data_IF_559352011703
#
_entry.id   IF_559352011703
#
_cell.length_a   1.000
_cell.length_b   1.000
_cell.length_c   1.000
_cell.angle_alpha   90.00
_cell.angle_beta   90.00
_cell.angle_gamma   90.00
#
_symmetry.space_group_name_H-M   'P 1'
#
loop_
_entity.id
_entity.type
_entity.pdbx_description
1 polymer ?
#
# COMPACT_ATOMS: atom_id res chain seq x y z
N UNK A 1 12.15 5.26 -14.32
CA UNK A 1 12.89 3.87 -13.46
C UNK A 1 11.87 2.28 -13.37
N UNK A 2 12.34 1.38 -13.73
CA UNK A 2 11.32 0.27 -13.87
C UNK A 2 11.10 0.02 -15.38
N UNK A 3 9.61 0.50 -14.97
CA UNK A 3 8.66 0.26 -15.80
C UNK A 3 8.99 1.54 -16.81
N UNK A 4 9.43 2.10 -16.67
CA UNK A 4 10.06 3.00 -18.05
C UNK A 4 11.11 2.18 -18.84
N UNK A 5 11.71 1.78 -17.68
CA UNK A 5 13.21 1.30 -18.86
C UNK A 5 12.89 -0.50 -19.62
N UNK A 6 11.70 -1.04 -18.76
CA UNK A 6 11.23 -1.91 -19.32
C UNK A 6 9.81 -1.71 -20.42
N UNK A 7 9.90 -0.03 -20.87
CA UNK A 7 8.97 0.12 -22.00
C UNK A 7 7.52 0.00 -21.24
N UNK A 8 7.34 -0.67 -20.14
CA UNK A 8 6.08 -0.68 -19.46
C UNK A 8 5.04 0.99 -19.54
N UNK A 9 3.68 1.31 -20.01
CA UNK A 9 3.20 2.77 -19.86
C UNK A 9 2.48 2.25 -18.20
N UNK A 10 2.92 3.25 -17.85
CA UNK A 10 1.94 3.63 -16.53
C UNK A 10 0.53 4.08 -16.40
N UNK A 11 -0.87 3.94 -16.14
CA UNK A 11 -1.73 4.80 -15.94
C UNK A 11 -1.60 6.21 -15.26
N UNK A 12 -2.36 7.20 -16.04
CA UNK A 12 -1.98 8.35 -16.04
C UNK A 12 -2.92 8.85 -14.54
N UNK A 13 -3.78 7.98 -14.07
CA UNK A 13 -4.72 8.23 -12.99
C UNK A 13 -5.02 6.87 -12.43
N UNK A 14 -5.71 7.75 -10.89
CA UNK A 14 -6.21 6.31 -9.90
C UNK A 14 -6.99 5.91 -10.34
N UNK A 15 -7.08 4.34 -10.25
CA UNK A 15 -8.03 3.59 -10.14
C UNK A 15 -9.09 3.99 -9.36
N UNK A 16 -10.39 3.30 -10.04
CA UNK A 16 -11.81 3.87 -9.53
C UNK A 16 -11.76 3.13 -7.80
N UNK A 17 -11.66 2.51 -7.40
CA UNK A 17 -11.70 1.77 -6.20
C UNK A 17 -10.48 3.09 -5.33
N UNK A 18 -9.30 3.52 -5.66
CA UNK A 18 -8.51 4.95 -4.93
C UNK A 18 -9.59 6.43 -4.95
N UNK A 19 -9.76 6.60 -5.97
CA UNK A 19 -11.03 7.72 -6.55
C UNK A 19 -12.18 7.51 -5.44
N UNK A 20 -12.86 6.39 -5.29
CA UNK A 20 -13.75 6.16 -4.32
C UNK A 20 -13.26 6.48 -3.06
N UNK A 21 -11.94 5.78 -2.49
CA UNK A 21 -11.51 5.95 -1.17
C UNK A 21 -11.40 7.68 -0.93
N UNK A 22 -10.76 8.28 -1.70
CA UNK A 22 -10.52 9.50 -2.02
C UNK A 22 -11.50 10.15 -1.71
N UNK A 23 -12.46 10.05 -2.43
CA UNK A 23 -13.71 10.58 -1.70
C UNK A 23 -14.69 10.26 -0.36
N UNK A 24 -14.25 8.80 -0.04
CA UNK A 24 -14.56 8.63 1.19
C UNK A 24 -14.46 9.74 2.46
N UNK A 25 -12.70 9.49 2.14
CA UNK A 25 -11.87 10.63 2.88
C UNK A 25 -11.93 12.23 3.68
N UNK A 26 -11.74 12.84 2.03
CA UNK A 26 -11.78 14.28 1.87
C UNK A 26 -12.87 14.77 2.53
N UNK A 27 -14.07 14.28 3.15
CA UNK A 27 -14.71 15.05 3.57
C UNK A 27 -14.65 15.08 5.29
N UNK A 28 -13.12 13.81 6.01
CA UNK A 28 -13.58 13.37 6.82
C UNK A 28 -12.75 14.66 7.40
N UNK A 29 -12.40 15.06 8.90
CA UNK A 29 -11.15 15.54 9.64
C UNK A 29 -11.36 15.20 10.98
N UNK A 30 -10.00 15.27 11.65
CA UNK A 30 -9.25 15.44 12.77
C UNK A 30 -9.06 13.80 12.90
N UNK A 31 -9.86 12.91 14.05
CA UNK A 31 -10.14 11.93 14.56
C UNK A 31 -10.53 11.33 13.82
N UNK A 32 -11.96 11.55 12.62
CA UNK A 32 -12.68 10.78 12.38
C UNK A 32 -11.71 10.12 11.06
N UNK A 33 -11.06 11.20 10.28
CA UNK A 33 -10.27 10.71 9.10
C UNK A 33 -8.91 10.30 9.52
N UNK A 34 -8.22 10.06 10.84
CA UNK A 34 -7.61 9.56 11.33
C UNK A 34 -7.69 8.41 11.25
N UNK A 35 -8.81 7.72 11.83
CA UNK A 35 -9.67 6.47 11.79
C UNK A 35 -9.90 5.99 10.76
N UNK A 36 -10.17 6.32 10.18
CA UNK A 36 -10.75 5.71 8.86
C UNK A 36 -9.94 5.93 7.54
N UNK A 37 -8.76 6.57 7.76
CA UNK A 37 -7.32 6.10 7.08
C UNK A 37 -6.55 5.29 7.41
N UNK A 38 -6.16 4.90 8.87
CA UNK A 38 -5.89 4.15 9.30
C UNK A 38 -6.42 2.83 9.06
N UNK A 39 -7.91 2.62 9.23
CA UNK A 39 -8.46 1.64 8.46
C UNK A 39 -8.20 1.18 7.28
N UNK A 40 -8.47 1.88 6.61
CA UNK A 40 -7.88 1.67 5.09
C UNK A 40 -6.38 1.05 4.80
N UNK A 41 -5.24 1.99 5.69
CA UNK A 41 -4.22 1.70 5.17
C UNK A 41 -3.17 0.58 5.62
N UNK A 42 -3.94 0.08 6.75
CA UNK A 42 -3.67 -1.05 7.57
C UNK A 42 -3.94 -2.45 6.28
N UNK A 43 -5.47 -2.45 5.66
CA UNK A 43 -5.32 -3.69 4.96
C UNK A 43 -4.31 -3.51 3.96
N UNK A 44 -3.95 -2.03 3.18
CA UNK A 44 -3.79 -1.70 1.82
C UNK A 44 -2.21 -2.25 1.92
N UNK A 45 -1.68 -1.86 3.09
CA UNK A 45 -0.54 -2.38 2.86
C UNK A 45 -0.22 -3.89 3.83
N UNK A 46 -1.46 -4.36 4.00
CA UNK A 46 -1.14 -5.99 4.31
C UNK A 46 -1.33 -6.80 2.77
N UNK A 47 -2.14 -6.10 2.26
CA UNK A 47 -2.15 -6.66 1.04
C UNK A 47 -0.91 -6.30 -0.06
N UNK A 48 -0.79 -5.68 0.13
CA UNK A 48 0.67 -5.25 -0.83
C UNK A 48 1.80 -6.30 -0.14
N UNK A 49 2.16 -6.17 0.94
CA UNK A 49 2.81 -7.61 1.39
C UNK A 49 2.25 -9.09 1.21
N UNK A 50 1.14 -9.56 1.09
CA UNK A 50 0.78 -10.56 0.50
C UNK A 50 1.21 -10.93 -1.34
N UNK A 51 0.61 -9.65 -1.94
CA UNK A 51 1.12 -9.23 -3.30
C UNK A 51 2.55 -9.53 -3.38
N UNK A 52 3.38 -8.98 -2.68
CA UNK A 52 5.34 -9.06 -2.95
C UNK A 52 5.40 -10.60 -2.18
N UNK A 53 4.86 -10.74 -1.56
CA UNK A 53 5.51 -12.63 -1.13
C UNK A 53 5.02 -13.79 -2.41
N UNK A 54 3.68 -13.68 -2.71
CA UNK A 54 3.37 -14.06 -3.90
C UNK A 54 4.03 -13.95 -5.65
N UNK A 55 4.39 -12.39 -5.42
CA UNK A 55 5.40 -12.14 -6.67
C UNK A 55 6.67 -12.99 -6.53
N UNK A 56 7.61 -13.19 -5.21
CA UNK A 56 8.68 -14.03 -4.76
C UNK A 56 8.46 -15.09 -5.14
N UNK A 57 7.19 -15.94 -5.53
CA UNK A 57 7.50 -17.00 -5.77
C UNK A 57 7.01 -17.36 -7.38
N UNK A 58 6.59 -16.38 -7.95
CA UNK A 58 5.86 -16.10 -9.32
C UNK A 58 6.46 -15.62 -10.72
N UNK A 59 7.26 -13.93 -10.06
CA UNK A 59 7.58 -13.47 -10.70
C UNK A 59 8.98 -14.21 -11.53
N UNK A 60 9.06 -14.23 -13.14
CA UNK A 60 10.19 -14.67 -13.36
C UNK A 60 11.28 -13.60 -14.11
N UNK A 61 10.75 -12.15 -14.35
CA UNK A 61 11.31 -10.87 -14.50
C UNK A 61 13.06 -11.18 -13.21
N UNK A 62 13.72 -10.92 -13.39
CA UNK A 62 14.83 -11.19 -12.23
C UNK A 62 14.72 -9.32 -11.56
N UNK A 63 14.58 -8.18 -12.55
CA UNK A 63 14.78 -7.12 -11.90
C UNK A 63 13.87 -6.45 -11.27
N UNK A 64 12.07 -7.11 -11.50
CA UNK A 64 10.75 -7.26 -10.98
C UNK A 64 11.43 -7.95 -9.71
N UNK A 65 12.20 -9.32 -9.75
CA UNK A 65 12.24 -10.12 -8.78
C UNK A 65 12.82 -9.52 -7.68
N UNK A 66 14.19 -8.82 -7.72
CA UNK A 66 14.68 -7.74 -7.52
C UNK A 66 14.16 -6.81 -6.93
N UNK A 67 13.45 -6.23 -7.20
CA UNK A 67 12.89 -5.16 -6.90
C UNK A 67 11.95 -5.65 -5.61
N UNK A 68 11.70 -6.37 -5.78
CA UNK A 68 10.30 -7.36 -5.02
C UNK A 68 11.40 -7.38 -3.81
N UNK A 69 12.23 -8.53 -3.83
CA UNK A 69 12.92 -8.57 -2.36
C UNK A 69 13.24 -7.44 -1.96
N UNK A 70 13.77 -5.85 -1.99
CA UNK A 70 14.28 -4.85 -1.46
C UNK A 70 13.22 -4.24 -1.20
N UNK A 71 12.22 -4.92 -1.60
CA UNK A 71 10.69 -3.49 -1.00
C UNK A 71 10.25 -3.90 -0.10
N UNK A 72 9.85 -5.52 0.13
CA UNK A 72 9.15 -6.54 1.07
C UNK A 72 9.52 -6.21 2.72
N UNK A 73 10.71 -5.72 2.88
CA UNK A 73 10.99 -5.54 4.03
C UNK A 73 10.47 -3.66 4.52
N UNK A 74 10.28 -2.93 3.98
CA UNK A 74 9.54 -1.96 4.27
C UNK A 74 8.31 -1.89 3.94
N UNK A 75 7.77 -2.62 3.23
CA UNK A 75 6.52 -3.19 3.56
C UNK A 75 6.04 -3.34 4.45
N UNK A 76 6.47 -4.81 5.34
CA UNK A 76 6.36 -5.49 6.13
C UNK A 76 6.32 -4.59 7.21
N UNK A 77 7.63 -3.18 7.57
CA UNK A 77 7.68 -2.52 8.39
C UNK A 77 6.55 -1.19 8.84
N UNK A 78 5.60 -1.17 7.49
CA UNK A 78 4.41 0.28 7.35
C UNK A 78 3.38 -0.71 7.91
N UNK A 79 3.28 -2.08 7.96
CA UNK A 79 2.09 -2.51 7.74
C UNK A 79 2.25 -2.72 9.71
N UNK A 80 3.56 -2.65 10.74
CA UNK A 80 3.21 -3.02 12.18
C UNK A 80 2.86 -1.39 12.73
N UNK A 81 3.81 -0.60 11.76
CA UNK A 81 3.76 1.12 11.98
C UNK A 81 1.84 1.18 11.87
N UNK A 82 1.50 0.89 10.68
CA UNK A 82 0.12 1.30 10.66
C UNK A 82 -0.65 0.28 12.04
N UNK A 83 -0.13 -0.51 12.03
CA UNK A 83 -1.22 -1.71 13.50
C UNK A 83 -1.12 -0.53 14.72
N UNK A 84 0.68 -0.24 14.75
CA UNK A 84 0.37 0.48 16.06
C UNK A 84 -0.32 1.77 16.25
N UNK A 85 -0.53 2.45 15.24
CA UNK A 85 -0.40 4.27 14.99
C UNK A 85 -2.78 3.88 15.11
N UNK A 86 -3.44 2.24 14.40
CA UNK A 86 -4.47 2.01 14.29
C UNK A 86 -4.86 1.85 15.65
N UNK A 87 -3.95 1.04 16.51
CA UNK A 87 -4.09 0.96 18.30
C UNK A 87 -4.28 2.20 18.89
N UNK A 88 -3.27 3.06 19.22
CA UNK A 88 -3.36 4.34 19.53
C UNK A 88 -4.84 5.34 19.16
N UNK A 89 -5.21 5.10 18.39
CA UNK A 89 -6.21 5.73 17.77
C UNK A 89 -7.36 5.20 18.78
N UNK A 90 -7.50 4.22 18.86
CA UNK A 90 -8.79 3.41 19.73
C UNK A 90 -8.73 3.54 21.28
N UNK A 91 -7.60 3.68 21.04
CA UNK A 91 -7.49 4.47 23.51
C UNK A 91 -7.78 5.53 23.58
N UNK A 92 -7.87 6.57 22.50
CA UNK A 92 -8.33 8.27 22.71
C UNK A 92 -9.44 8.18 22.17
#
# INVERSE_FOLDING_TARGET
>A
ELAEEKGIPLPSGLRDEHKQKLKDLSPLLGHAFDREYMNYILRDHQNDVHEFEEGMQTVEDPDVLHWTYRTLPMLRAHVEEARWIKQALQTN
#
